data_IF_787043290145
#
_entry.id   IF_787043290145
#
_cell.length_a   1.000
_cell.length_b   1.000
_cell.length_c   1.000
_cell.angle_alpha   90.00
_cell.angle_beta   90.00
_cell.angle_gamma   90.00
#
_symmetry.space_group_name_H-M   'P 1'
#
loop_
_entity.id
_entity.type
_entity.pdbx_description
1 polymer ?
#
# COMPACT_ATOMS: atom_id res chain seq x y z
N UNK A 1 -41.85 -25.23 -12.33
CA UNK A 1 -42.73 -24.35 -12.46
C UNK A 1 -41.71 -23.51 -13.89
N UNK A 2 -42.64 -23.07 -15.13
CA UNK A 2 -41.72 -22.52 -16.54
C UNK A 2 -41.58 -20.76 -16.73
N UNK A 3 -40.50 -20.93 -15.61
CA UNK A 3 -39.51 -19.28 -15.70
C UNK A 3 -38.74 -18.87 -16.87
N UNK A 4 -39.68 -19.19 -17.74
CA UNK A 4 -39.49 -18.54 -19.72
C UNK A 4 -40.23 -17.59 -20.03
N UNK A 5 -41.41 -17.52 -19.35
CA UNK A 5 -42.88 -17.01 -19.46
C UNK A 5 -42.42 -15.35 -18.50
N UNK A 6 -42.16 -15.59 -17.61
CA UNK A 6 -42.09 -14.33 -17.22
C UNK A 6 -40.49 -13.81 -16.98
N UNK A 7 -40.04 -14.14 -17.60
CA UNK A 7 -38.21 -13.73 -18.17
C UNK A 7 -38.46 -12.94 -19.59
N UNK A 8 -39.21 -13.79 -20.24
CA UNK A 8 -39.65 -12.95 -21.03
C UNK A 8 -40.39 -11.70 -21.50
N UNK A 9 -41.12 -11.90 -20.37
CA UNK A 9 -42.29 -10.57 -20.30
C UNK A 9 -41.52 -9.14 -19.70
N UNK A 10 -40.77 -9.82 -18.83
CA UNK A 10 -39.11 -8.64 -18.38
C UNK A 10 -38.56 -7.83 -19.69
N UNK A 11 -38.18 -8.86 -20.34
CA UNK A 11 -37.21 -8.38 -21.16
C UNK A 11 -37.97 -7.54 -23.08
N UNK A 12 -39.17 -7.84 -22.43
CA UNK A 12 -40.57 -7.33 -23.48
C UNK A 12 -40.57 -6.10 -22.85
N UNK A 13 -40.29 -5.34 -21.70
CA UNK A 13 -41.02 -4.63 -20.48
C UNK A 13 -41.94 -4.49 -20.08
N UNK A 14 -42.99 -5.43 -20.15
CA UNK A 14 -44.26 -5.98 -19.92
C UNK A 14 -44.69 -5.94 -18.37
N UNK A 15 -43.57 -6.16 -17.92
CA UNK A 15 -43.54 -6.14 -16.06
C UNK A 15 -43.82 -4.87 -15.82
N UNK A 16 -44.45 -5.09 -14.38
CA UNK A 16 -45.16 -3.78 -13.38
C UNK A 16 -43.18 -2.60 -13.19
N UNK A 17 -43.54 -1.36 -13.23
CA UNK A 17 -42.43 -0.86 -13.27
C UNK A 17 -41.72 -0.99 -12.02
N UNK A 18 -42.46 -0.90 -11.05
CA UNK A 18 -41.43 -0.81 -9.51
C UNK A 18 -41.49 -2.71 -9.10
N UNK A 19 -41.61 -3.26 -9.64
CA UNK A 19 -41.34 -5.01 -9.72
C UNK A 19 -40.03 -5.01 -10.50
N UNK A 20 -40.00 -4.26 -11.35
CA UNK A 20 -38.87 -4.81 -12.27
C UNK A 20 -37.96 -3.93 -11.88
N UNK A 21 -37.42 -2.28 -11.28
CA UNK A 21 -36.89 -1.73 -10.68
C UNK A 21 -36.42 -2.38 -9.43
N UNK A 22 -37.26 -2.76 -8.33
CA UNK A 22 -36.87 -3.32 -6.80
C UNK A 22 -36.45 -4.44 -7.16
N UNK A 23 -37.16 -5.54 -7.65
CA UNK A 23 -37.20 -6.98 -6.88
C UNK A 23 -36.01 -7.48 -8.55
N UNK A 24 -36.48 -7.32 -9.61
CA UNK A 24 -35.17 -8.09 -10.97
C UNK A 24 -34.48 -6.94 -11.32
N UNK A 25 -33.90 -5.80 -11.12
CA UNK A 25 -32.90 -5.22 -11.55
C UNK A 25 -32.26 -5.18 -9.92
N UNK A 26 -32.34 -4.45 -8.96
CA UNK A 26 -31.68 -4.61 -7.25
C UNK A 26 -31.69 -5.95 -7.05
N UNK A 27 -32.73 -6.28 -6.37
CA UNK A 27 -32.69 -7.65 -5.74
C UNK A 27 -31.99 -8.56 -6.30
N UNK A 28 -32.21 -9.23 -7.41
CA UNK A 28 -31.79 -10.15 -8.12
C UNK A 28 -30.08 -9.44 -8.00
N UNK A 29 -29.36 -8.25 -8.27
CA UNK A 29 -28.68 -7.80 -8.16
C UNK A 29 -27.65 -8.27 -6.93
N UNK A 30 -28.23 -7.62 -6.09
CA UNK A 30 -28.07 -8.16 -5.05
C UNK A 30 -27.59 -9.61 -4.40
N UNK A 31 -28.82 -10.13 -4.42
CA UNK A 31 -28.86 -11.68 -4.33
C UNK A 31 -27.30 -12.33 -4.71
N UNK A 32 -27.68 -12.01 -6.40
CA UNK A 32 -26.06 -12.56 -7.22
C UNK A 32 -24.88 -12.31 -6.81
N UNK A 33 -24.65 -10.86 -5.67
CA UNK A 33 -23.40 -10.58 -5.10
C UNK A 33 -23.21 -11.23 -3.63
N UNK A 34 -24.16 -11.66 -3.16
CA UNK A 34 -24.32 -12.13 -1.75
C UNK A 34 -24.10 -13.64 -2.30
N UNK A 35 -24.79 -14.57 -2.95
CA UNK A 35 -24.15 -15.90 -3.56
C UNK A 35 -22.51 -16.20 -3.93
N UNK A 36 -22.40 -14.89 -4.79
CA UNK A 36 -20.81 -15.00 -5.46
C UNK A 36 -19.82 -15.03 -4.21
N UNK A 37 -20.27 -14.61 -2.82
CA UNK A 37 -19.45 -14.27 -1.75
C UNK A 37 -19.00 -16.29 -1.04
N UNK A 38 -19.77 -17.26 -1.69
CA UNK A 38 -20.16 -18.54 -1.20
C UNK A 38 -19.11 -19.14 -2.44
N UNK A 39 -18.77 -18.79 -3.37
CA UNK A 39 -18.86 -19.40 -4.75
C UNK A 39 -16.94 -19.96 -3.99
N UNK A 40 -16.32 -21.00 -4.60
CA UNK A 40 -15.14 -20.99 -4.74
C UNK A 40 -14.54 -20.42 -6.05
N UNK A 41 -13.38 -20.36 -6.10
CA UNK A 41 -12.78 -19.91 -7.31
C UNK A 41 -12.77 -20.71 -8.34
N UNK A 42 -12.49 -21.55 -8.44
CA UNK A 42 -12.87 -22.97 -9.88
C UNK A 42 -14.31 -22.59 -10.51
N UNK A 43 -15.63 -21.42 -9.93
CA UNK A 43 -16.69 -21.48 -10.45
C UNK A 43 -17.24 -19.92 -10.89
N UNK A 44 -16.42 -18.71 -10.40
CA UNK A 44 -16.44 -17.75 -10.63
C UNK A 44 -16.36 -17.24 -11.96
N UNK A 45 -14.96 -17.80 -12.64
CA UNK A 45 -15.42 -17.37 -14.12
C UNK A 45 -16.72 -17.82 -14.52
N UNK A 46 -17.15 -18.65 -14.73
CA UNK A 46 -18.71 -18.66 -15.46
C UNK A 46 -19.69 -17.92 -14.38
N UNK A 47 -19.67 -17.86 -13.60
CA UNK A 47 -20.32 -17.18 -12.82
C UNK A 47 -20.57 -15.32 -13.04
N UNK A 48 -19.20 -15.05 -13.27
CA UNK A 48 -19.01 -13.68 -13.82
C UNK A 48 -19.27 -13.41 -15.25
N UNK A 49 -19.21 -14.53 -16.52
CA UNK A 49 -19.88 -14.70 -17.80
C UNK A 49 -21.57 -14.44 -16.98
N UNK A 50 -21.88 -15.52 -16.44
CA UNK A 50 -23.42 -15.56 -15.97
C UNK A 50 -23.92 -13.85 -15.60
N UNK A 51 -23.38 -13.30 -14.77
CA UNK A 51 -23.66 -12.28 -13.93
C UNK A 51 -23.43 -11.00 -15.18
N UNK A 52 -22.69 -11.04 -16.00
CA UNK A 52 -22.68 -9.96 -17.18
C UNK A 52 -23.76 -10.11 -17.94
N UNK A 53 -24.24 -11.51 -18.79
CA UNK A 53 -24.99 -12.02 -19.29
C UNK A 53 -26.83 -11.28 -18.70
N UNK A 54 -26.66 -11.68 -17.47
CA UNK A 54 -27.87 -11.54 -16.61
C UNK A 54 -27.84 -9.67 -16.11
N UNK A 55 -26.99 -9.07 -16.57
CA UNK A 55 -27.14 -7.46 -16.35
C UNK A 55 -27.75 -7.21 -18.25
N UNK A 56 -26.93 -7.76 -18.93
CA UNK A 56 -27.57 -7.07 -20.26
C UNK A 56 -29.30 -7.34 -19.88
N UNK A 57 -30.01 -8.81 -19.49
CA UNK A 57 -30.91 -8.64 -19.46
C UNK A 57 -32.15 -7.75 -18.78
N UNK A 58 -31.50 -7.38 -17.46
CA UNK A 58 -31.64 -6.67 -16.63
C UNK A 58 -31.77 -4.93 -17.32
N UNK A 59 -30.73 -4.34 -17.80
CA UNK A 59 -31.29 -3.24 -18.44
C UNK A 59 -32.14 -3.39 -19.38
N UNK A 60 -32.25 -4.45 -20.90
CA UNK A 60 -32.66 -4.26 -21.88
C UNK A 60 -34.47 -4.33 -21.21
N UNK A 61 -34.55 -4.78 -20.03
CA UNK A 61 -35.86 -5.27 -19.54
C UNK A 61 -36.45 -3.90 -18.93
N UNK A 62 -35.55 -3.10 -18.06
CA UNK A 62 -36.05 -2.08 -17.02
C UNK A 62 -35.97 -0.65 -18.29
N UNK A 63 -34.95 -0.55 -19.19
CA UNK A 63 -35.44 0.73 -20.47
C UNK A 63 -36.78 0.45 -20.85
N UNK A 64 -37.11 -0.89 -21.63
CA UNK A 64 -38.30 -1.13 -22.22
C UNK A 64 -39.62 -0.97 -21.31
N UNK A 65 -39.76 -1.22 -20.12
CA UNK A 65 -40.35 -0.92 -19.28
C UNK A 65 -40.85 0.60 -18.74
N UNK A 66 -39.64 1.29 -18.75
CA UNK A 66 -39.74 2.53 -18.54
C UNK A 66 -39.78 2.92 -19.83
N UNK A 67 -39.37 2.84 -20.94
CA UNK A 67 -39.99 3.65 -22.11
C UNK A 67 -41.55 3.34 -21.95
N UNK A 68 -42.10 2.62 -21.70
CA UNK A 68 -43.47 1.93 -21.95
C UNK A 68 -44.28 2.45 -20.84
N UNK A 69 -43.82 2.62 -19.90
CA UNK A 69 -44.42 3.53 -18.71
C UNK A 69 -44.31 5.63 -18.50
N UNK A 70 -43.37 5.93 -19.39
CA UNK A 70 -43.37 7.03 -19.80
C UNK A 70 -44.15 7.20 -20.99
N UNK A 71 -44.56 6.49 -21.91
CA UNK A 71 -45.34 6.34 -23.06
C UNK A 71 -46.89 6.81 -22.49
N UNK A 72 -47.12 5.60 -21.57
CA UNK A 72 -48.73 5.23 -21.26
C UNK A 72 -49.35 6.29 -20.25
N UNK A 73 -48.27 5.89 -19.29
CA UNK A 73 -48.35 7.55 -18.22
C UNK A 73 -47.93 8.86 -18.18
N UNK A 74 -46.74 9.14 -18.55
CA UNK A 74 -46.17 10.31 -18.73
C UNK A 74 -45.52 11.31 -17.55
N UNK A 75 -45.17 9.98 -16.65
CA UNK A 75 -44.60 10.07 -15.18
C UNK A 75 -42.98 10.19 -15.91
N UNK A 76 -42.64 11.61 -15.99
CA UNK A 76 -40.83 11.26 -15.79
C UNK A 76 -39.48 10.99 -14.99
N UNK A 77 -40.44 11.01 -13.05
CA UNK A 77 -39.52 10.90 -11.80
C UNK A 77 -39.50 9.38 -12.42
N UNK A 78 -40.35 8.23 -12.68
CA UNK A 78 -40.00 6.78 -12.33
C UNK A 78 -38.95 6.53 -13.70
N UNK A 79 -39.03 7.52 -14.99
CA UNK A 79 -38.17 7.55 -15.51
C UNK A 79 -36.91 7.17 -15.35
N UNK A 80 -36.34 8.73 -14.84
CA UNK A 80 -35.49 8.55 -14.46
C UNK A 80 -34.71 7.86 -13.19
N UNK A 81 -35.72 7.51 -12.79
CA UNK A 81 -35.22 6.39 -11.32
C UNK A 81 -34.94 4.83 -12.26
N UNK A 82 -35.51 4.67 -13.18
CA UNK A 82 -35.27 3.87 -14.06
C UNK A 82 -33.73 3.75 -14.25
N UNK A 83 -33.43 4.87 -14.97
CA UNK A 83 -31.60 4.97 -15.31
C UNK A 83 -30.98 4.80 -14.35
N UNK A 84 -31.19 5.75 -13.36
CA UNK A 84 -30.33 5.62 -11.71
C UNK A 84 -29.94 4.02 -11.26
N UNK A 85 -31.44 3.39 -11.23
CA UNK A 85 -31.17 2.18 -11.01
C UNK A 85 -30.12 0.93 -11.78
N UNK A 86 -30.36 1.52 -12.90
CA UNK A 86 -29.73 0.79 -14.24
C UNK A 86 -28.01 1.06 -13.84
N UNK A 87 -27.63 2.48 -13.66
CA UNK A 87 -26.46 2.80 -13.41
C UNK A 87 -25.70 2.56 -12.14
N UNK A 88 -26.84 2.18 -11.12
CA UNK A 88 -26.23 1.46 -9.75
C UNK A 88 -26.33 -0.02 -10.35
N UNK A 89 -26.96 -0.25 -10.80
CA UNK A 89 -27.05 -2.12 -11.14
C UNK A 89 -25.65 -2.39 -11.89
N UNK A 90 -25.30 -1.66 -13.27
CA UNK A 90 -24.01 -2.03 -13.68
C UNK A 90 -22.76 -1.32 -12.56
N UNK A 91 -22.92 -0.36 -12.20
CA UNK A 91 -21.79 -0.21 -10.90
C UNK A 91 -21.60 -1.23 -9.91
N UNK A 92 -22.82 -2.16 -9.44
CA UNK A 92 -22.60 -3.17 -8.44
C UNK A 92 -21.86 -4.21 -9.32
N UNK A 93 -22.56 -4.49 -10.48
CA UNK A 93 -21.64 -5.77 -11.49
C UNK A 93 -20.28 -5.26 -11.61
N UNK A 94 -19.75 -4.37 -11.93
CA UNK A 94 -18.20 -3.81 -11.65
C UNK A 94 -17.90 -4.35 -10.43
N UNK A 95 -18.02 -3.73 -9.51
CA UNK A 95 -17.88 -3.96 -7.82
C UNK A 95 -17.67 -5.92 -7.86
N UNK A 96 -18.37 -6.46 -7.83
CA UNK A 96 -18.99 -7.88 -8.12
C UNK A 96 -17.76 -8.59 -9.02
N UNK A 97 -17.77 -7.81 -10.08
CA UNK A 97 -16.25 -8.49 -10.98
C UNK A 97 -15.04 -8.42 -10.86
N UNK A 98 -14.78 -7.30 -10.40
CA UNK A 98 -13.50 -6.93 -9.96
C UNK A 98 -13.40 -7.83 -8.26
N UNK A 99 -14.22 -7.90 -7.36
CA UNK A 99 -13.85 -8.62 -6.60
C UNK A 99 -13.90 -10.28 -7.19
N UNK A 100 -14.37 -10.84 -7.79
CA UNK A 100 -14.26 -12.32 -8.52
C UNK A 100 -13.14 -12.25 -8.97
N UNK A 101 -12.64 -11.26 -9.87
CA UNK A 101 -10.87 -11.18 -10.19
C UNK A 101 -9.93 -11.28 -9.38
N UNK A 102 -10.14 -10.65 -7.99
CA UNK A 102 -9.59 -10.69 -6.83
C UNK A 102 -9.21 -11.88 -6.42
N UNK A 103 -10.14 -12.57 -6.49
CA UNK A 103 -10.41 -13.74 -6.18
C UNK A 103 -9.73 -15.24 -6.77
N UNK A 104 -9.87 -15.01 -8.31
CA UNK A 104 -9.95 -15.95 -9.17
C UNK A 104 -7.71 -15.84 -9.27
N UNK A 105 -7.65 -14.70 -9.36
CA UNK A 105 -5.67 -13.73 -9.22
C UNK A 105 -5.91 -13.39 -8.18
N UNK A 106 -5.62 -13.97 -6.99
CA UNK A 106 -4.96 -13.21 -6.18
C UNK A 106 -3.87 -12.71 -5.91
N UNK A 107 -3.68 -11.20 -5.85
CA UNK A 107 -2.45 -10.44 -5.78
C UNK A 107 -1.46 -11.76 -5.20
N UNK A 108 -0.28 -11.84 -5.69
CA UNK A 108 0.92 -12.48 -5.45
C UNK A 108 1.29 -11.98 -4.04
N UNK A 109 0.80 -13.01 -2.72
CA UNK A 109 1.03 -12.93 -1.00
C UNK A 109 2.44 -12.47 -1.19
N UNK A 110 3.16 -11.75 -1.45
CA UNK A 110 4.69 -10.91 -0.71
C UNK A 110 4.76 -12.07 0.53
N UNK A 111 5.99 -12.89 0.23
CA UNK A 111 6.55 -14.13 1.58
C UNK A 111 5.86 -13.55 2.42
N UNK A 112 5.55 -13.59 3.29
CA UNK A 112 5.40 -13.72 4.73
C UNK A 112 6.86 -13.96 5.22
N UNK A 113 7.86 -13.13 4.99
CA UNK A 113 9.48 -13.37 5.46
C UNK A 113 9.05 -13.67 7.03
N UNK A 114 9.44 -14.29 7.95
CA UNK A 114 9.62 -15.07 9.02
C UNK A 114 9.72 -13.99 9.86
N UNK A 115 9.46 -13.49 10.43
CA UNK A 115 9.19 -12.34 11.65
C UNK A 115 10.23 -13.44 13.03
N UNK A 116 11.68 -13.39 12.33
CA UNK A 116 12.96 -13.98 13.40
C UNK A 116 12.92 -13.14 14.33
N UNK A 117 13.35 -12.60 15.97
CA UNK A 117 13.94 -11.78 16.47
C UNK A 117 15.34 -11.22 15.71
N UNK A 118 15.80 -10.44 15.98
CA UNK A 118 17.07 -9.83 15.79
C UNK A 118 18.12 -10.14 16.63
N UNK A 119 19.38 -10.58 16.24
CA UNK A 119 20.32 -10.79 16.85
C UNK A 119 20.82 -10.09 18.47
N UNK A 120 21.47 -9.93 19.04
CA UNK A 120 21.52 -8.63 20.11
C UNK A 120 23.15 -9.32 20.74
N UNK A 121 23.59 -8.57 21.42
CA UNK A 121 25.29 -8.41 21.83
C UNK A 121 24.96 -9.49 23.16
N UNK A 122 26.17 -10.14 24.15
CA UNK A 122 26.04 -10.62 25.17
C UNK A 122 25.64 -10.30 26.20
N UNK A 123 26.12 -8.98 26.36
CA UNK A 123 25.33 -8.01 27.45
C UNK A 123 23.87 -7.27 27.07
N UNK A 124 23.28 -7.65 26.00
CA UNK A 124 22.04 -7.44 25.34
C UNK A 124 21.92 -5.67 25.85
N UNK A 125 23.19 -5.18 24.98
CA UNK A 125 23.38 -3.28 25.37
C UNK A 125 22.89 -3.49 23.71
N UNK A 126 23.41 -4.11 22.93
CA UNK A 126 23.90 -3.33 20.87
C UNK A 126 22.48 -4.59 20.57
N UNK A 127 21.82 -4.09 20.09
CA UNK A 127 20.86 -4.88 18.83
C UNK A 127 21.60 -4.77 17.57
N UNK A 128 21.52 -5.99 16.88
CA UNK A 128 22.44 -5.86 15.66
C UNK A 128 21.25 -5.83 14.01
N UNK A 129 20.91 -4.80 13.15
CA UNK A 129 19.94 -4.74 12.50
C UNK A 129 20.65 -4.87 11.13
N UNK A 130 20.56 -5.88 11.10
CA UNK A 130 21.33 -6.51 9.68
C UNK A 130 20.12 -6.94 8.55
N UNK A 131 20.33 -6.57 7.11
CA UNK A 131 20.10 -6.69 5.68
C UNK A 131 18.66 -5.36 5.32
N UNK A 132 17.92 -5.79 4.48
CA UNK A 132 16.67 -4.80 3.79
C UNK A 132 16.52 -4.27 4.75
N UNK A 133 15.97 -2.87 4.42
CA UNK A 133 14.50 -2.51 4.97
C UNK A 133 13.15 -2.67 4.68
N UNK A 134 13.14 -3.94 4.87
CA UNK A 134 11.80 -4.18 4.58
C UNK A 134 10.69 -4.34 6.18
N UNK A 135 9.65 -4.51 5.48
CA UNK A 135 8.45 -4.51 6.89
C UNK A 135 8.60 -5.70 7.74
N UNK A 136 8.93 -7.07 7.41
CA UNK A 136 9.52 -8.22 8.20
C UNK A 136 10.64 -8.07 9.22
N UNK A 137 11.86 -6.73 8.45
CA UNK A 137 12.79 -6.23 9.30
C UNK A 137 12.41 -5.63 10.74
N UNK A 138 11.15 -4.41 10.22
CA UNK A 138 10.87 -3.72 11.05
C UNK A 138 10.07 -4.16 12.03
N UNK A 139 9.29 -5.04 11.70
CA UNK A 139 8.35 -6.19 12.77
C UNK A 139 9.50 -6.91 13.66
N UNK A 140 10.69 -7.74 13.46
CA UNK A 140 11.54 -8.09 14.30
C UNK A 140 12.12 -7.32 15.01
N UNK A 141 12.25 -6.08 14.38
CA UNK A 141 13.33 -4.94 15.52
C UNK A 141 12.48 -4.44 16.19
N UNK A 142 10.99 -3.99 16.47
CA UNK A 142 10.23 -4.03 17.65
C UNK A 142 9.85 -5.19 18.63
N UNK A 143 9.95 -5.99 17.66
CA UNK A 143 9.68 -7.80 18.92
C UNK A 143 11.47 -7.62 19.51
N UNK A 144 12.45 -7.86 19.35
CA UNK A 144 13.54 -7.37 20.01
C UNK A 144 13.73 -6.87 21.04
N UNK A 145 13.20 -5.34 20.42
CA UNK A 145 12.98 -4.23 21.60
C UNK A 145 12.23 -4.25 23.06
N UNK A 146 10.92 -5.08 22.41
CA UNK A 146 10.09 -5.40 23.66
C UNK A 146 10.45 -6.54 24.46
N UNK A 147 11.34 -7.45 24.13
CA UNK A 147 11.97 -8.62 24.26
C UNK A 147 13.59 -7.74 25.30
N UNK A 148 13.82 -7.00 24.82
CA UNK A 148 15.21 -6.49 25.49
C UNK A 148 15.02 -4.80 25.70
N UNK A 149 14.15 -4.71 26.92
CA UNK A 149 14.71 -2.91 27.71
C UNK A 149 15.86 -2.39 27.42
N UNK A 150 16.96 -3.30 27.77
CA UNK A 150 18.19 -2.92 28.17
C UNK A 150 19.19 -2.41 26.88
N UNK A 151 18.72 -2.41 25.51
CA UNK A 151 19.42 -2.17 24.69
C UNK A 151 19.28 -0.44 24.62
N UNK A 152 20.79 -0.03 24.30
CA UNK A 152 21.41 1.54 24.33
C UNK A 152 21.86 1.66 22.61
N UNK A 153 21.89 0.78 21.73
CA UNK A 153 22.87 1.09 20.66
C UNK A 153 22.25 0.07 19.51
N UNK A 154 21.47 0.38 18.69
CA UNK A 154 21.19 -0.27 16.89
C UNK A 154 22.69 -0.24 16.11
N UNK A 155 23.55 -1.57 16.25
CA UNK A 155 24.33 -1.52 15.46
C UNK A 155 24.29 -1.90 13.91
N UNK A 156 24.41 -0.90 12.62
CA UNK A 156 23.68 -1.13 11.50
C UNK A 156 24.41 -1.62 10.49
N UNK A 157 24.26 -2.47 9.62
CA UNK A 157 24.66 -3.15 8.42
C UNK A 157 23.32 -3.24 7.38
N UNK A 158 23.44 -2.45 6.73
CA UNK A 158 22.16 -2.41 5.43
C UNK A 158 22.30 -1.58 4.26
N UNK A 159 22.46 -1.99 2.97
CA UNK A 159 21.98 -1.71 1.98
C UNK A 159 20.88 -0.72 1.33
N UNK A 160 20.18 -0.39 2.50
CA UNK A 160 18.97 0.30 2.30
C UNK A 160 17.66 -0.61 2.04
N UNK A 161 16.40 0.09 1.65
CA UNK A 161 15.07 -0.90 1.63
C UNK A 161 14.32 0.20 1.22
N UNK A 162 12.74 -0.04 1.85
CA UNK A 162 11.49 0.73 1.92
C UNK A 162 11.97 1.89 2.58
N UNK A 163 12.04 3.27 2.27
CA UNK A 163 12.07 4.75 2.58
C UNK A 163 11.22 4.55 4.17
N UNK A 164 10.03 4.40 3.97
CA UNK A 164 8.98 4.30 4.62
C UNK A 164 9.79 3.46 5.87
N UNK A 165 9.82 2.40 5.63
CA UNK A 165 10.53 1.93 6.82
C UNK A 165 11.71 2.44 7.55
N UNK A 166 12.51 2.77 7.03
CA UNK A 166 13.82 3.42 7.50
C UNK A 166 13.37 4.59 7.98
N UNK A 167 12.16 5.23 7.76
CA UNK A 167 11.67 6.40 8.55
C UNK A 167 10.75 5.75 10.12
N UNK A 168 10.20 4.70 9.67
CA UNK A 168 9.77 4.34 10.92
C UNK A 168 10.66 3.62 12.36
N UNK A 169 11.35 3.01 11.61
CA UNK A 169 12.68 2.61 12.42
C UNK A 169 13.32 3.77 13.08
N UNK A 170 13.90 4.81 12.14
CA UNK A 170 14.07 6.06 12.75
C UNK A 170 13.46 6.51 13.89
N UNK A 171 12.07 6.86 13.68
CA UNK A 171 10.99 6.85 14.59
C UNK A 171 11.26 6.73 16.03
N UNK A 172 11.28 4.98 15.69
CA UNK A 172 11.37 4.17 17.10
C UNK A 172 12.75 4.72 18.03
N UNK A 173 13.75 4.40 17.32
CA UNK A 173 15.23 5.42 17.41
C UNK A 173 14.95 6.33 18.48
N UNK A 174 15.15 7.14 17.98
CA UNK A 174 14.26 8.63 18.50
C UNK A 174 13.34 8.83 19.70
N UNK A 175 12.55 7.62 19.42
CA UNK A 175 11.87 7.99 20.85
C UNK A 175 12.17 7.08 21.98
N UNK A 176 12.80 6.27 21.64
CA UNK A 176 13.52 5.62 22.60
C UNK A 176 14.80 5.64 22.83
N UNK A 177 15.48 6.86 22.34
CA UNK A 177 16.98 8.00 21.86
C UNK A 177 18.01 6.78 22.06
N UNK A 178 17.94 5.61 21.23
CA UNK A 178 18.88 4.52 21.08
C UNK A 178 20.28 5.52 20.13
N UNK A 179 21.38 5.17 20.67
CA UNK A 179 22.50 5.13 19.62
C UNK A 179 22.45 4.20 18.68
N UNK A 180 22.74 5.35 17.39
CA UNK A 180 23.42 4.43 15.90
C UNK A 180 24.83 4.11 16.18
N UNK A 181 25.20 3.04 15.40
CA UNK A 181 26.50 2.72 15.19
C UNK A 181 26.62 2.15 13.45
N UNK A 182 27.59 2.31 12.67
CA UNK A 182 27.66 1.55 11.64
C UNK A 182 29.17 0.84 11.86
N UNK A 183 28.88 -0.28 11.70
CA UNK A 183 29.91 -1.20 11.62
C UNK A 183 30.93 -1.93 10.43
N UNK A 184 29.58 -1.59 9.25
CA UNK A 184 30.12 -1.94 8.15
C UNK A 184 30.04 -1.35 6.83
N UNK A 185 28.56 -1.21 6.55
CA UNK A 185 27.86 -0.11 5.44
C UNK A 185 26.56 0.05 6.28
N UNK A 186 25.93 1.62 5.41
CA UNK A 186 24.99 2.14 5.43
C UNK A 186 24.38 2.89 4.45
N UNK A 187 23.75 2.16 3.39
CA UNK A 187 23.32 2.82 2.28
C UNK A 187 21.91 2.81 1.67
N UNK A 188 21.69 3.98 1.23
CA UNK A 188 20.13 4.67 0.99
C UNK A 188 19.51 5.00 2.20
N UNK A 189 18.18 3.90 2.21
CA UNK A 189 17.47 4.56 3.20
C UNK A 189 17.58 4.19 4.49
N UNK A 190 18.58 3.27 4.67
CA UNK A 190 19.47 2.94 6.06
C UNK A 190 20.14 4.40 6.49
N UNK A 191 20.81 5.37 5.77
CA UNK A 191 21.24 6.73 6.42
C UNK A 191 19.65 7.29 7.39
N UNK A 192 18.85 6.89 6.86
CA UNK A 192 17.75 7.57 7.75
C UNK A 192 17.66 7.08 8.98
N UNK A 193 18.16 5.79 9.10
CA UNK A 193 17.75 4.92 10.49
C UNK A 193 19.24 5.91 11.27
N UNK A 194 19.94 5.56 10.71
CA UNK A 194 21.57 5.80 11.31
C UNK A 194 21.29 7.52 12.02
N UNK A 195 20.70 8.19 11.27
CA UNK A 195 20.86 9.79 11.40
C UNK A 195 19.70 10.11 12.66
N UNK A 196 19.08 8.78 13.02
CA UNK A 196 18.08 9.40 14.30
C UNK A 196 18.78 8.98 15.27
N UNK A 197 19.43 8.38 15.23
CA UNK A 197 20.38 8.28 17.08
C UNK A 197 20.85 9.31 17.26
N UNK A 198 20.50 8.98 18.82
CA UNK A 198 21.02 10.45 20.10
C UNK A 198 22.73 10.47 19.66
N UNK A 199 23.48 9.30 19.97
CA UNK A 199 24.90 9.50 19.50
C UNK A 199 24.92 8.51 18.33
N UNK A 200 25.78 8.75 17.17
CA UNK A 200 26.11 8.21 15.92
C UNK A 200 27.53 8.37 15.22
N UNK A 201 27.86 7.19 15.63
CA UNK A 201 29.12 6.61 15.37
C UNK A 201 29.27 5.50 14.41
N UNK A 202 30.90 5.35 13.64
CA UNK A 202 31.30 4.98 13.01
C UNK A 202 32.37 3.94 13.02
N UNK A 203 32.65 2.64 12.59
CA UNK A 203 33.66 2.07 12.44
C UNK A 203 34.74 2.48 11.46
N UNK A 204 36.04 2.62 11.60
CA UNK A 204 37.00 2.93 10.69
C UNK A 204 36.80 2.80 9.39
N UNK A 205 36.85 1.23 9.38
CA UNK A 205 36.34 0.98 7.55
C UNK A 205 35.22 0.74 7.25
N UNK A 206 33.95 1.35 7.27
CA UNK A 206 33.00 1.26 7.21
C UNK A 206 32.43 2.31 6.32
N UNK A 207 31.20 2.16 5.80
CA UNK A 207 30.98 2.92 4.44
C UNK A 207 29.15 3.55 4.63
N UNK A 208 29.07 5.18 4.36
CA UNK A 208 27.61 5.82 4.40
C UNK A 208 27.77 6.42 3.20
N UNK A 209 26.58 5.48 2.78
CA UNK A 209 26.25 6.15 1.17
C UNK A 209 24.60 6.43 1.28
N UNK A 210 24.70 7.80 -0.06
CA UNK A 210 23.32 8.72 0.25
C UNK A 210 23.10 8.88 -1.62
N UNK A 211 22.29 8.56 -1.77
CA UNK A 211 21.89 9.01 -3.01
C UNK A 211 19.98 9.56 -3.05
N UNK A 212 19.93 10.82 -4.20
CA UNK A 212 18.23 11.08 -4.35
C UNK A 212 17.49 9.80 -4.47
N UNK A 213 15.74 9.95 -3.67
CA UNK A 213 14.56 9.10 -3.94
C UNK A 213 14.78 8.84 -5.39
N UNK A 214 14.94 7.41 -5.83
CA UNK A 214 14.35 6.98 -7.20
C UNK A 214 13.23 6.85 -7.27
N UNK A 215 12.20 7.19 -8.72
CA UNK A 215 11.02 6.83 -8.90
C UNK A 215 11.18 5.42 -9.53
N UNK A 216 10.56 4.43 -7.89
CA UNK A 216 10.55 3.31 -8.54
C UNK A 216 8.81 3.03 -9.21
N UNK A 217 8.38 2.72 -10.72
CA UNK A 217 7.33 2.64 -10.48
C UNK A 217 6.45 1.40 -9.66
N UNK A 218 6.72 0.50 -8.94
CA UNK A 218 6.40 -0.12 -7.55
C UNK A 218 6.11 0.48 -6.34
N UNK A 219 6.83 1.62 -5.87
CA UNK A 219 6.98 2.39 -4.99
C UNK A 219 6.11 3.79 -4.71
N UNK A 220 5.15 4.04 -5.86
CA UNK A 220 4.66 4.97 -6.64
C UNK A 220 3.07 5.10 -6.54
N UNK A 221 2.16 5.88 -4.80
CA UNK A 221 0.97 5.93 -5.13
C UNK A 221 1.00 6.96 -6.08
N UNK A 222 -0.48 7.37 -6.57
CA UNK A 222 -0.51 8.56 -7.00
C UNK A 222 -0.73 9.87 -6.21
N UNK A 223 -0.20 10.66 -7.34
CA UNK A 223 -0.27 11.53 -5.82
C UNK A 223 1.70 12.30 -5.14
N UNK A 224 2.73 10.60 -4.93
CA UNK A 224 3.71 10.89 -4.17
C UNK A 224 4.55 11.82 -4.70
N UNK A 225 5.31 12.84 -4.54
CA UNK A 225 6.50 13.33 -5.19
C UNK A 225 7.61 13.25 -4.37
N UNK A 226 8.38 12.19 -5.00
CA UNK A 226 9.75 12.10 -4.52
C UNK A 226 10.66 13.60 -3.71
N UNK A 227 10.53 13.97 -4.32
CA UNK A 227 11.07 15.89 -3.93
C UNK A 227 10.75 15.92 -2.67
N UNK A 228 9.35 15.97 -2.56
CA UNK A 228 8.76 16.43 -1.28
C UNK A 228 9.41 15.23 0.08
N UNK A 229 8.97 14.21 -0.78
CA UNK A 229 9.48 13.39 0.53
C UNK A 229 11.15 13.23 1.17
N UNK A 230 11.84 13.82 -0.22
CA UNK A 230 13.33 13.45 0.46
C UNK A 230 13.96 15.00 0.83
N UNK A 231 12.38 16.13 0.92
CA UNK A 231 12.97 17.66 1.89
C UNK A 231 12.43 17.15 3.39
N UNK A 232 11.40 16.05 3.24
CA UNK A 232 11.77 15.61 4.66
C UNK A 232 12.40 15.39 4.84
N UNK A 233 13.18 13.71 4.68
CA UNK A 233 14.74 13.38 5.35
C UNK A 233 15.45 14.77 5.59
N UNK A 234 15.43 15.67 4.41
CA UNK A 234 16.79 16.75 4.54
C UNK A 234 16.08 17.39 5.65
N UNK A 235 14.93 18.17 6.45
CA UNK A 235 14.89 18.58 7.27
C UNK A 235 14.78 17.46 8.82
N UNK A 236 14.60 16.41 8.90
CA UNK A 236 15.28 15.28 9.45
C UNK A 236 16.89 15.52 9.85
N UNK A 237 17.82 15.40 8.85
CA UNK A 237 18.96 15.69 8.69
C UNK A 237 18.83 16.71 9.22
N UNK A 238 18.80 18.29 9.20
CA UNK A 238 19.04 19.54 9.28
C UNK A 238 18.54 19.30 11.01
N UNK A 239 17.56 19.33 11.43
CA UNK A 239 17.21 19.05 12.79
C UNK A 239 18.30 18.44 13.90
N UNK A 240 18.85 17.07 13.47
CA UNK A 240 19.76 16.37 13.85
C UNK A 240 21.60 16.57 14.08
N UNK A 241 20.86 18.57 13.71
CA UNK A 241 22.23 18.93 12.88
C UNK A 241 23.46 18.94 12.25
N UNK A 242 23.02 18.08 11.05
CA UNK A 242 23.75 18.29 9.91
C UNK A 242 24.43 19.87 9.39
N UNK A 243 25.40 19.81 8.98
CA UNK A 243 25.88 21.12 8.51
C UNK A 243 24.59 21.27 6.83
N UNK A 244 24.51 22.54 6.41
CA UNK A 244 23.61 22.71 5.41
C UNK A 244 24.84 22.12 3.97
N UNK A 245 26.11 22.46 3.91
CA UNK A 245 26.81 22.20 3.35
C UNK A 245 26.86 20.74 2.98
N UNK A 246 26.87 19.83 4.02
CA UNK A 246 27.06 18.36 3.51
C UNK A 246 25.13 17.87 3.02
N UNK A 247 24.68 18.44 3.69
CA UNK A 247 22.95 18.53 3.34
C UNK A 247 23.06 18.55 1.81
N UNK A 248 23.39 19.90 1.39
CA UNK A 248 23.53 19.90 0.11
C UNK A 248 24.04 19.37 -1.00
N UNK A 249 25.29 18.28 -0.56
CA UNK A 249 26.17 18.06 -0.91
C UNK A 249 25.58 16.51 -1.56
N UNK A 250 24.89 15.89 -0.53
CA UNK A 250 24.30 14.13 -0.23
C UNK A 250 23.10 14.53 -0.95
N UNK A 251 22.20 15.73 -1.07
CA UNK A 251 20.74 15.72 -1.47
C UNK A 251 20.83 16.19 -3.07
N UNK A 252 21.60 16.65 -3.64
CA UNK A 252 22.53 16.76 -4.90
C UNK A 252 23.07 15.68 -5.89
N UNK A 253 23.24 14.42 -5.07
CA UNK A 253 23.73 13.35 -5.81
C UNK A 253 22.66 13.09 -6.48
N UNK A 254 22.73 12.33 -7.99
CA UNK A 254 21.77 11.86 -8.70
C UNK A 254 21.61 10.42 -8.17
N UNK A 255 19.97 10.04 -8.61
CA UNK A 255 19.43 9.08 -8.12
C UNK A 255 20.21 7.42 -8.79
N UNK A 256 21.28 7.64 -9.69
CA UNK A 256 21.63 6.78 -10.87
C UNK A 256 23.01 6.34 -9.94
N UNK A 257 23.47 7.49 -9.21
CA UNK A 257 25.16 7.31 -8.67
C UNK A 257 25.11 7.94 -7.11
N UNK A 258 25.56 7.05 -6.17
CA UNK A 258 25.32 6.83 -4.85
C UNK A 258 26.53 7.44 -4.74
N UNK A 259 26.90 8.45 -3.82
CA UNK A 259 27.62 9.07 -3.38
C UNK A 259 28.12 8.54 -1.92
N UNK A 260 29.45 7.76 -1.73
CA UNK A 260 30.09 7.17 -0.75
C UNK A 260 30.85 8.00 -0.03
N UNK A 261 30.79 7.64 2.06
CA UNK A 261 31.88 8.39 2.48
C UNK A 261 32.26 7.37 3.66
N UNK A 262 33.47 7.70 4.43
CA UNK A 262 34.16 6.78 4.79
C UNK A 262 34.49 7.81 6.23
N UNK A 263 34.69 7.45 6.90
CA UNK A 263 34.61 8.19 8.63
C UNK A 263 34.89 9.59 8.75
N UNK A 264 37.13 9.53 8.29
CA UNK A 264 37.55 10.88 7.75
C UNK A 264 36.75 11.68 7.32
N UNK A 265 35.95 11.47 6.12
CA UNK A 265 35.34 12.16 5.30
C UNK A 265 34.13 13.15 5.92
N UNK A 266 33.95 12.51 7.23
CA UNK A 266 32.39 12.94 7.97
C UNK A 266 33.05 13.70 9.22
N UNK A 267 34.16 13.85 9.25
CA UNK A 267 34.71 15.22 10.12
C UNK A 267 33.76 16.65 10.62
N UNK A 268 33.78 17.05 10.79
CA UNK A 268 32.95 18.34 10.72
C UNK A 268 31.67 18.52 10.34
N UNK A 269 30.99 17.88 9.49
CA UNK A 269 29.85 17.89 8.93
C UNK A 269 28.32 17.33 9.85
N UNK A 270 28.75 17.36 11.08
CA UNK A 270 27.31 16.96 11.72
C UNK A 270 27.34 15.93 11.56
N UNK A 271 27.06 14.43 11.03
CA UNK A 271 26.73 13.32 10.66
C UNK A 271 26.96 12.61 11.55
N UNK A 272 28.64 12.48 12.49
CA UNK A 272 28.79 12.11 13.49
C UNK A 272 28.82 12.80 14.60
N UNK A 273 28.90 12.02 15.97
CA UNK A 273 28.58 13.32 16.82
C UNK A 273 29.38 12.54 18.37
N UNK A 274 30.12 11.35 18.15
CA UNK A 274 31.17 10.98 18.71
C UNK A 274 32.49 10.07 18.08
N UNK A 275 33.70 10.19 18.63
CA UNK A 275 34.94 9.68 17.70
C UNK A 275 33.99 8.07 18.01
#
# INVERSE_FOLDING_TARGET
MNLIKPALAHWQGRNDLLLTLLITVLGLRLLTGFLQGYLPSSVLPTWLVFSVLLLVWQVVGALRAGDLYLKVRGGMVLYWCTIAIVVIAALLTTLQFLDGLSRIYPPEAEPVAEVKPLEISADAKTLYLNGELSWSLRQSFLQTLQEHTAVETVQIHSDGGLVFVGRALALTIKELKLNTRIEKRCLSACTIVFMAGSKRTMAAQSELGFHQYALSYANTSPGVSPAEEQQVDREMFRAQGVSEVFLQQIFEAKPEKMAFFTKDRLDGTGVLTEE
#
